data_IF_844501131913
#
_entry.id   IF_844501131913
#
_cell.length_a   1.000
_cell.length_b   1.000
_cell.length_c   1.000
_cell.angle_alpha   90.00
_cell.angle_beta   90.00
_cell.angle_gamma   90.00
#
_symmetry.space_group_name_H-M   'P 1'
#
loop_
_entity.id
_entity.type
_entity.pdbx_description
1 polymer ?
#
# COMPACT_ATOMS: atom_id res chain seq x y z
N UNK A 1 4.48 9.42 -11.81
CA UNK A 1 3.56 8.80 -13.02
C UNK A 1 2.25 8.29 -11.53
N UNK A 2 1.91 8.49 -10.49
CA UNK A 2 0.71 7.70 -9.58
C UNK A 2 -0.14 9.18 -9.69
N UNK A 3 0.35 10.72 -9.68
CA UNK A 3 -0.15 12.10 -9.11
C UNK A 3 -0.64 12.44 -10.86
N UNK A 4 -0.01 12.17 -11.53
CA UNK A 4 -0.78 12.19 -13.23
C UNK A 4 -1.80 11.28 -13.38
N UNK A 5 -1.94 9.85 -13.32
CA UNK A 5 -2.98 9.03 -13.83
C UNK A 5 -4.37 9.30 -12.23
N UNK A 6 -4.06 9.62 -11.40
CA UNK A 6 -5.09 10.09 -10.49
C UNK A 6 -5.13 11.75 -10.83
N UNK A 7 -4.89 12.96 -11.59
CA UNK A 7 -5.38 13.88 -11.82
C UNK A 7 -5.77 13.68 -12.90
N UNK A 8 -5.69 13.05 -13.72
CA UNK A 8 -6.61 12.52 -15.29
C UNK A 8 -7.47 11.70 -14.95
N UNK A 9 -7.61 10.46 -13.94
CA UNK A 9 -8.96 10.45 -13.60
C UNK A 9 -9.92 11.53 -12.84
N UNK A 10 -9.25 12.46 -12.17
CA UNK A 10 -10.07 13.64 -11.12
C UNK A 10 -11.09 14.62 -12.40
N UNK A 11 -9.97 14.45 -13.18
CA UNK A 11 -10.18 15.66 -14.63
C UNK A 11 -11.78 15.36 -15.46
N UNK A 12 -11.94 13.84 -15.84
CA UNK A 12 -12.92 13.26 -16.19
C UNK A 12 -14.24 14.15 -15.94
N UNK A 13 -14.89 14.16 -16.89
CA UNK A 13 -16.46 15.12 -16.58
C UNK A 13 -17.41 14.16 -16.01
N UNK A 14 -17.14 13.08 -15.29
CA UNK A 14 -18.07 12.42 -14.68
C UNK A 14 -18.15 12.19 -13.35
N UNK A 15 -19.50 11.92 -12.79
CA UNK A 15 -19.98 11.69 -11.41
C UNK A 15 -18.76 11.52 -10.33
N UNK A 16 -17.58 11.44 -9.97
CA UNK A 16 -16.92 10.99 -8.75
C UNK A 16 -17.61 10.51 -7.51
N UNK A 17 -17.45 9.07 -7.32
CA UNK A 17 -17.77 8.65 -6.08
C UNK A 17 -16.09 7.65 -5.04
N UNK A 18 -16.84 7.78 -3.99
CA UNK A 18 -15.80 7.02 -3.18
C UNK A 18 -14.42 7.48 -3.36
N UNK A 19 -13.44 6.45 -3.64
CA UNK A 19 -12.28 6.42 -3.98
C UNK A 19 -11.82 6.91 -5.55
N UNK A 20 -11.52 8.29 -5.77
CA UNK A 20 -11.42 8.42 -7.08
C UNK A 20 -10.05 8.56 -7.50
N UNK A 21 -9.13 7.52 -7.80
CA UNK A 21 -7.76 7.83 -7.75
C UNK A 21 -7.36 6.53 -7.83
N UNK A 22 -5.66 6.39 -8.32
CA UNK A 22 -4.80 4.88 -8.41
C UNK A 22 -4.71 4.56 -7.26
N UNK A 23 -4.98 3.29 -6.83
CA UNK A 23 -4.50 2.67 -5.89
C UNK A 23 -3.30 1.73 -6.12
N UNK A 24 -2.54 1.27 -5.45
CA UNK A 24 -1.49 0.12 -5.60
C UNK A 24 -0.98 -0.78 -4.35
N UNK A 25 -2.44 -1.65 -4.75
CA UNK A 25 -2.24 -3.01 -3.73
C UNK A 25 -1.23 -3.99 -3.79
N UNK A 26 -0.08 -4.01 -2.85
CA UNK A 26 0.80 -5.03 -3.53
C UNK A 26 0.49 -6.47 -3.42
N UNK A 27 -0.87 -7.03 -2.89
CA UNK A 27 -1.48 -8.43 -2.90
C UNK A 27 -2.15 -8.30 -3.99
N UNK A 28 -3.02 -7.22 -5.05
CA UNK A 28 -4.02 -7.27 -5.83
C UNK A 28 -3.16 -7.32 -7.41
N UNK A 29 -2.24 -6.86 -7.39
CA UNK A 29 -1.61 -6.61 -8.57
C UNK A 29 -0.32 -7.20 -8.46
N UNK A 30 -0.27 -8.00 -10.13
CA UNK A 30 0.84 -8.90 -10.49
C UNK A 30 2.47 -8.19 -10.79
N UNK A 31 2.42 -7.19 -10.88
CA UNK A 31 3.39 -6.14 -11.07
C UNK A 31 3.98 -5.93 -9.73
N UNK A 32 3.08 -5.04 -9.29
CA UNK A 32 3.50 -4.72 -7.92
C UNK A 32 4.41 -6.00 -6.88
N UNK A 33 3.66 -7.17 -7.07
CA UNK A 33 3.74 -8.32 -6.38
C UNK A 33 5.51 -8.45 -6.88
N UNK A 34 5.53 -8.14 -8.42
CA UNK A 34 6.83 -8.93 -8.87
C UNK A 34 7.82 -7.89 -8.40
N UNK A 35 7.93 -6.53 -8.19
CA UNK A 35 8.62 -5.63 -7.87
C UNK A 35 8.92 -5.70 -7.05
N UNK A 36 8.10 -5.92 -5.88
CA UNK A 36 8.15 -6.27 -4.50
C UNK A 36 9.21 -7.20 -4.02
N UNK A 37 9.18 -8.55 -4.80
CA UNK A 37 9.43 -9.58 -5.02
C UNK A 37 11.23 -9.90 -5.24
N UNK A 38 11.80 -8.28 -6.76
CA UNK A 38 13.26 -8.27 -6.88
C UNK A 38 14.30 -8.28 -5.61
N UNK A 39 15.92 -8.39 -6.15
CA UNK A 39 16.31 -8.71 -5.24
C UNK A 39 17.66 -7.33 -5.82
N UNK A 40 17.80 -6.42 -5.12
CA UNK A 40 16.96 -5.59 -4.32
C UNK A 40 15.64 -5.29 -4.35
N UNK A 41 14.51 -5.18 -3.55
CA UNK A 41 12.94 -4.44 -3.92
C UNK A 41 13.09 -3.34 -4.55
N UNK A 42 12.11 -3.33 -5.64
CA UNK A 42 11.95 -2.26 -6.77
C UNK A 42 11.54 -0.39 -5.19
N UNK A 43 10.49 -0.89 -4.65
CA UNK A 43 10.05 -0.21 -3.30
C UNK A 43 10.23 -0.90 -2.12
N UNK A 44 10.13 -0.23 -1.21
CA UNK A 44 9.54 -0.06 0.14
C UNK A 44 8.24 0.36 0.96
N UNK A 45 7.78 0.33 1.94
CA UNK A 45 6.55 0.67 2.87
C UNK A 45 6.75 2.25 2.49
N UNK A 46 7.53 3.18 2.76
CA UNK A 46 7.95 4.50 2.76
C UNK A 46 7.53 4.77 1.31
N UNK A 47 8.08 4.31 0.44
CA UNK A 47 8.04 4.85 -0.98
C UNK A 47 5.68 4.26 -1.03
N UNK A 48 5.44 3.72 -0.69
CA UNK A 48 3.90 3.24 -0.75
C UNK A 48 3.31 4.23 -0.12
N UNK A 49 3.75 4.81 1.18
CA UNK A 49 3.54 6.09 1.83
C UNK A 49 3.76 7.30 0.74
N UNK A 50 4.75 7.46 0.18
CA UNK A 50 5.37 8.64 -0.85
C UNK A 50 4.11 8.19 -1.34
N UNK A 51 4.16 7.31 -2.42
CA UNK A 51 2.63 7.17 -3.70
C UNK A 51 1.56 7.84 -2.98
N UNK A 52 1.15 7.18 -1.69
CA UNK A 52 0.01 7.66 -0.75
C UNK A 52 -0.42 8.91 -1.04
N UNK A 53 0.39 10.04 -0.64
CA UNK A 53 0.32 11.56 -1.13
C UNK A 53 -0.34 12.00 -2.16
N UNK A 54 -0.18 11.14 -3.14
CA UNK A 54 -0.97 11.94 -4.07
C UNK A 54 -1.79 10.79 -5.06
N UNK A 55 -2.30 9.17 -4.28
CA UNK A 55 -2.63 8.21 -4.98
C UNK A 55 -4.43 8.65 -4.22
N UNK A 56 -5.05 7.81 -4.47
CA UNK A 56 -6.53 7.95 -3.99
C UNK A 56 -6.99 7.36 -2.47
N UNK A 57 -6.28 6.59 -2.01
CA UNK A 57 -6.66 5.42 -1.00
C UNK A 57 -6.09 5.37 -0.05
N UNK A 58 -4.37 5.42 -0.14
CA UNK A 58 -3.51 5.03 1.08
C UNK A 58 -2.51 4.08 0.89
N UNK A 59 -2.83 3.38 1.75
CA UNK A 59 -1.84 1.77 2.16
C UNK A 59 -3.12 0.73 2.19
N UNK A 60 -3.02 -0.19 1.04
CA UNK A 60 -4.17 -0.96 0.59
C UNK A 60 -3.33 -2.19 0.32
N UNK A 61 -4.10 -3.63 1.46
CA UNK A 61 -3.46 -4.34 1.05
C UNK A 61 -1.94 -5.04 1.34
N UNK A 62 -1.38 -4.27 2.00
CA UNK A 62 0.21 -4.34 2.45
C UNK A 62 0.59 -5.46 3.40
N UNK A 63 1.28 -6.46 2.76
CA UNK A 63 1.45 -7.94 3.54
C UNK A 63 2.46 -7.01 4.61
N UNK A 64 2.67 -7.29 6.20
CA UNK A 64 3.48 -7.56 7.24
C UNK A 64 3.99 -8.13 7.72
N UNK A 65 4.91 -8.52 8.74
CA UNK A 65 5.03 -9.69 9.25
C UNK A 65 4.00 -9.82 10.65
N UNK A 66 3.43 -11.13 10.59
CA UNK A 66 2.54 -11.33 11.69
C UNK A 66 2.74 -11.19 13.23
N UNK A 67 3.96 -11.11 13.49
CA UNK A 67 4.78 -10.67 14.73
C UNK A 67 4.65 -9.27 14.75
N UNK A 68 4.45 -8.60 13.98
CA UNK A 68 4.87 -6.98 13.88
C UNK A 68 3.81 -6.10 15.35
N UNK A 69 4.80 -5.50 16.01
CA UNK A 69 4.67 -4.76 17.11
C UNK A 69 3.49 -3.76 16.73
N UNK A 70 2.76 -3.25 18.13
CA UNK A 70 1.82 -2.26 18.41
C UNK A 70 2.34 -1.32 17.82
N UNK A 71 3.71 -0.85 18.41
CA UNK A 71 4.02 0.53 18.02
C UNK A 71 4.67 0.74 16.56
N UNK A 72 4.91 -0.27 16.14
CA UNK A 72 5.33 -0.01 14.63
C UNK A 72 4.30 0.12 13.67
N UNK A 73 3.05 -0.54 14.03
CA UNK A 73 1.67 -0.81 13.26
C UNK A 73 1.14 0.98 13.66
N UNK A 74 1.51 0.97 14.68
CA UNK A 74 0.83 2.36 15.11
C UNK A 74 1.93 3.61 14.28
N UNK A 75 2.79 3.50 14.44
CA UNK A 75 3.91 4.54 13.78
C UNK A 75 3.48 4.27 12.44
N UNK A 76 3.32 4.11 11.94
CA UNK A 76 2.88 3.90 10.11
C UNK A 76 1.71 4.23 9.99
N UNK A 77 0.64 3.42 10.57
CA UNK A 77 -0.41 4.57 11.36
C UNK A 77 -0.94 5.82 11.53
N UNK A 78 0.23 6.20 12.08
CA UNK A 78 0.78 7.88 12.57
C UNK A 78 0.63 8.44 11.41
N UNK A 79 1.49 7.91 10.43
CA UNK A 79 2.18 8.25 9.37
C UNK A 79 1.60 8.28 7.65
N UNK A 80 0.66 7.62 8.18
CA UNK A 80 -0.63 7.99 6.83
C UNK A 80 -1.51 8.32 7.64
N UNK A 81 -2.42 8.66 8.78
CA UNK A 81 -2.73 10.17 9.44
C UNK A 81 -1.98 11.54 9.22
N UNK A 82 -0.67 11.58 9.58
CA UNK A 82 0.08 12.88 9.61
C UNK A 82 0.18 13.28 7.90
N UNK A 83 -0.08 12.11 6.86
CA UNK A 83 -0.20 12.65 5.31
C UNK A 83 -1.22 13.03 4.82
N UNK A 84 -2.64 12.33 5.63
CA UNK A 84 -3.73 13.07 5.44
C UNK A 84 -4.16 14.35 5.43
N UNK A 85 -4.11 14.20 7.37
CA UNK A 85 -4.35 15.64 7.47
C UNK A 85 -3.45 16.55 6.73
N UNK A 86 -2.46 16.40 6.35
CA UNK A 86 -1.07 17.34 5.63
C UNK A 86 -1.75 17.73 4.28
N UNK A 87 -2.68 16.73 3.51
CA UNK A 87 -2.78 17.10 2.15
C UNK A 87 -4.74 17.06 2.33
N UNK A 88 -5.39 17.26 3.27
CA UNK A 88 -6.36 16.95 3.00
C UNK A 88 -7.19 16.03 2.71
N UNK A 89 -7.02 14.75 2.51
CA UNK A 89 -7.11 13.88 2.17
C UNK A 89 -7.31 12.37 2.83
N UNK A 90 -8.68 11.65 2.52
CA UNK A 90 -9.29 10.67 2.86
C UNK A 90 -8.36 9.74 2.92
N UNK A 91 -7.08 9.35 3.35
CA UNK A 91 -5.93 8.00 3.26
C UNK A 91 -6.68 7.00 4.06
N UNK A 92 -6.81 5.51 4.14
CA UNK A 92 -6.70 4.95 4.38
C UNK A 92 -5.33 4.07 4.93
N UNK A 93 -5.18 2.99 6.02
CA UNK A 93 -4.42 2.17 6.34
C UNK A 93 -4.30 0.76 6.52
N UNK A 94 -4.51 0.11 5.45
CA UNK A 94 -5.19 -1.33 5.25
C UNK A 94 -4.14 -2.54 5.45
N UNK A 95 -3.60 -2.71 6.48
CA UNK A 95 -2.18 -3.80 6.54
C UNK A 95 -3.03 -5.15 6.54
N UNK A 96 -1.89 -6.21 6.16
CA UNK A 96 -2.19 -7.69 6.47
C UNK A 96 -1.47 -8.20 6.67
N UNK A 97 -1.20 -8.56 7.98
CA UNK A 97 -0.30 -9.03 9.19
C UNK A 97 -0.56 -10.73 8.13
N UNK A 98 0.73 -11.10 8.28
CA UNK A 98 1.05 -12.98 7.24
C UNK A 98 1.67 -13.27 8.35
N UNK A 99 0.95 -14.42 9.51
CA UNK A 99 1.33 -15.35 10.96
C UNK A 99 2.54 -16.03 10.13
N UNK A 100 3.81 -15.90 11.19
CA UNK A 100 4.59 -17.05 10.81
C UNK A 100 5.05 -16.60 10.19
N UNK A 101 5.80 -15.32 9.35
CA UNK A 101 6.59 -14.46 8.03
C UNK A 101 7.46 -13.53 8.65
N UNK A 102 8.68 -13.35 8.39
CA UNK A 102 9.38 -12.25 8.55
C UNK A 102 9.44 -10.90 7.60
N UNK A 103 9.89 -10.36 7.61
CA UNK A 103 10.02 -9.11 6.14
C UNK A 103 11.13 -9.67 5.24
N UNK A 104 10.66 -9.85 4.00
CA UNK A 104 11.22 -10.09 3.03
C UNK A 104 10.98 -11.43 2.45
N UNK A 105 10.17 -12.49 3.00
CA UNK A 105 9.68 -13.78 2.91
C UNK A 105 8.46 -13.00 2.07
N UNK A 106 7.88 -13.81 1.11
CA UNK A 106 6.85 -14.13 -0.01
C UNK A 106 5.76 -14.63 0.97
N UNK A 107 5.00 -13.92 1.00
CA UNK A 107 3.30 -14.53 1.17
C UNK A 107 3.04 -15.66 0.43
N UNK A 108 2.22 -16.51 1.01
CA UNK A 108 1.72 -17.61 0.25
C UNK A 108 0.16 -17.88 0.35
N UNK A 109 -0.81 -17.34 0.12
CA UNK A 109 -2.06 -17.17 0.24
C UNK A 109 -2.24 -17.96 -0.88
N UNK A 110 -3.37 -18.33 -0.41
CA UNK A 110 -4.35 -19.39 -1.86
C UNK A 110 -5.40 -19.11 -1.85
N UNK A 111 -5.44 -17.84 -2.85
CA UNK A 111 -7.26 -17.22 -3.08
C UNK A 111 -6.97 -16.68 -4.42
N UNK A 112 -8.12 -16.90 -5.05
CA UNK A 112 -8.09 -16.47 -6.71
C UNK A 112 -7.82 -14.67 -6.86
N UNK A 113 -8.14 -13.90 -5.39
CA UNK A 113 -8.44 -12.71 -5.32
C UNK A 113 -6.73 -11.83 -5.01
N UNK A 114 -5.96 -12.57 -4.57
CA UNK A 114 -4.54 -12.45 -4.00
C UNK A 114 -3.81 -12.94 -4.63
N UNK A 115 -2.27 -12.35 -4.91
CA UNK A 115 -1.22 -12.32 -5.66
C UNK A 115 0.31 -12.35 -4.49
N UNK A 116 0.73 -13.23 -4.73
CA UNK A 116 1.71 -13.51 -3.42
C UNK A 116 2.90 -12.29 -3.76
N UNK A 117 3.20 -11.85 -2.50
CA UNK A 117 3.91 -10.53 -2.59
C UNK A 117 4.84 -10.77 -1.56
N UNK A 118 6.14 -10.11 -1.44
CA UNK A 118 7.01 -9.60 -0.66
C UNK A 118 6.61 -9.13 0.89
N UNK A 119 6.59 -9.79 2.02
CA UNK A 119 6.26 -8.97 3.28
C UNK A 119 7.31 -8.23 3.48
N UNK A 120 6.61 -7.02 3.96
CA UNK A 120 7.32 -5.28 3.64
C UNK A 120 7.93 -5.42 5.08
N UNK A 121 9.23 -4.61 5.48
CA UNK A 121 9.60 -4.14 6.27
C UNK A 121 8.71 -2.96 7.27
N UNK A 122 8.25 -2.68 8.32
CA UNK A 122 8.06 -1.94 9.34
C UNK A 122 9.02 -1.29 9.08
N UNK A 123 8.77 0.73 9.25
CA UNK A 123 9.88 1.50 10.10
C UNK A 123 10.45 1.27 11.48
#
# INVERSE_FOLDING_TARGET
>A
MSATITAVLKSLPVKLCGYSGLMLPPLEDQTLAARAAEQPPSYGITDLLSYSSVCGVGLDTVPIPGDSSIEDVSALMLDTAALACKWDKPLSCRLFPVPGKAAGEMTEFNSPFLINSRVFALP
#
